data_IF_343184866025
#
_entry.id   IF_343184866025
#
_cell.length_a   1.000
_cell.length_b   1.000
_cell.length_c   1.000
_cell.angle_alpha   90.00
_cell.angle_beta   90.00
_cell.angle_gamma   90.00
#
_symmetry.space_group_name_H-M   'P 1'
#
loop_
_entity.id
_entity.type
_entity.pdbx_description
1 polymer ?
#
# COMPACT_ATOMS: atom_id res chain seq x y z
N UNK A 1 21.69 -7.21 1.40
CA UNK A 1 20.81 -6.52 1.49
C UNK A 1 20.41 -5.13 0.59
N UNK A 2 19.31 -5.24 -0.73
CA UNK A 2 19.12 -4.48 -1.86
C UNK A 2 18.30 -3.54 -1.74
N UNK A 3 18.79 -2.38 -2.34
CA UNK A 3 18.18 -0.59 -1.49
C UNK A 3 16.43 -0.89 -1.97
N UNK A 4 16.23 -1.59 -2.97
CA UNK A 4 15.08 -1.82 -3.07
C UNK A 4 13.85 -2.32 -2.16
N UNK A 5 14.82 -3.70 -1.46
CA UNK A 5 14.32 -4.64 -0.74
C UNK A 5 14.16 -3.70 0.70
N UNK A 6 15.13 -2.88 1.10
CA UNK A 6 14.93 -1.83 2.39
C UNK A 6 13.83 -1.53 2.13
N UNK A 7 13.39 -0.88 1.07
CA UNK A 7 12.54 -0.06 1.01
C UNK A 7 10.75 -0.32 0.61
N UNK A 8 10.57 -1.27 0.26
CA UNK A 8 9.67 -2.08 0.60
C UNK A 8 9.00 -2.40 1.83
N UNK A 9 10.19 -3.34 2.71
CA UNK A 9 10.51 -3.42 4.03
C UNK A 9 9.69 -2.43 4.84
N UNK A 10 10.63 -1.27 4.74
CA UNK A 10 10.21 -0.16 5.43
C UNK A 10 9.07 0.26 5.30
N UNK A 11 8.27 0.48 4.17
CA UNK A 11 6.93 1.23 3.86
C UNK A 11 6.26 -0.42 4.02
N UNK A 12 6.02 -1.30 4.09
CA UNK A 12 5.20 -2.32 4.88
C UNK A 12 5.29 -2.06 6.20
N UNK A 13 6.49 -1.96 6.77
CA UNK A 13 6.56 -1.41 8.33
C UNK A 13 5.96 -0.32 8.64
N UNK A 14 5.98 0.71 8.04
CA UNK A 14 5.15 1.74 8.24
C UNK A 14 3.99 1.78 8.07
N UNK A 15 3.31 0.93 7.04
CA UNK A 15 1.47 0.63 6.77
C UNK A 15 0.94 0.09 7.88
N UNK A 16 2.18 -1.49 8.30
CA UNK A 16 1.44 -1.54 9.68
C UNK A 16 1.30 -1.06 10.72
N UNK A 17 2.36 -0.54 11.06
CA UNK A 17 2.54 0.73 12.08
C UNK A 17 1.34 1.68 12.49
N UNK A 18 1.09 2.56 11.62
CA UNK A 18 0.03 3.42 11.07
C UNK A 18 -1.43 2.62 11.34
N UNK A 19 -1.37 1.14 10.62
CA UNK A 19 -2.68 0.46 10.90
C UNK A 19 -3.10 0.30 12.20
N UNK A 20 -2.02 -0.31 12.89
CA UNK A 20 -1.88 -0.66 13.97
C UNK A 20 -2.52 0.32 15.05
N UNK A 21 -2.03 1.74 15.25
CA UNK A 21 -2.09 2.73 15.78
C UNK A 21 -3.53 3.51 15.79
N UNK A 22 -4.32 2.62 14.65
CA UNK A 22 -5.81 3.31 14.71
C UNK A 22 -5.97 4.74 14.81
N UNK A 23 -5.50 5.60 15.17
CA UNK A 23 -5.72 6.69 15.28
C UNK A 23 -6.05 7.85 13.51
N UNK A 24 -5.50 7.30 12.40
CA UNK A 24 -6.32 7.59 11.48
C UNK A 24 -6.73 6.86 10.71
N UNK A 25 -7.67 7.14 9.93
CA UNK A 25 -8.60 6.25 8.96
C UNK A 25 -7.67 5.54 8.34
N UNK A 26 -8.07 3.97 8.43
CA UNK A 26 -7.69 3.30 7.60
C UNK A 26 -7.51 3.37 6.48
N UNK A 27 -8.28 3.86 5.23
CA UNK A 27 -8.67 4.31 4.15
C UNK A 27 -7.47 5.01 3.98
N UNK A 28 -7.17 6.65 4.82
CA UNK A 28 -7.00 7.25 4.38
C UNK A 28 -4.88 6.73 4.43
N UNK A 29 -4.44 5.78 5.50
CA UNK A 29 -3.59 5.44 5.72
C UNK A 29 -3.26 4.25 4.26
N UNK A 30 -4.05 3.75 3.42
CA UNK A 30 -3.84 2.95 2.35
C UNK A 30 -3.84 3.08 1.20
N UNK A 31 -4.69 4.38 1.26
CA UNK A 31 -4.76 5.30 0.25
C UNK A 31 -3.19 6.38 0.02
N UNK A 32 -2.55 6.93 0.92
CA UNK A 32 -1.27 7.67 1.32
C UNK A 32 -0.45 6.67 0.87
N UNK A 33 0.07 5.77 1.89
CA UNK A 33 0.92 4.37 1.22
C UNK A 33 0.81 4.25 -0.39
N UNK A 34 -0.19 4.14 -0.94
CA UNK A 34 -0.11 3.37 -2.71
C UNK A 34 0.31 4.89 -2.98
N UNK A 35 0.23 6.17 -2.94
CA UNK A 35 0.51 7.54 -3.04
C UNK A 35 2.37 7.32 -3.04
N UNK A 36 2.53 7.22 -1.80
CA UNK A 36 4.05 7.45 -1.40
C UNK A 36 4.82 6.22 -2.10
N UNK A 37 4.16 4.75 -2.33
CA UNK A 37 4.86 3.68 -3.19
C UNK A 37 5.18 4.05 -4.68
N UNK A 38 3.93 4.75 -4.94
CA UNK A 38 4.68 5.41 -6.29
C UNK A 38 5.59 6.43 -6.65
N UNK A 39 5.15 7.39 -5.47
CA UNK A 39 6.03 8.90 -5.76
C UNK A 39 7.40 8.36 -5.55
N UNK A 40 7.74 7.13 -4.62
CA UNK A 40 9.48 6.71 -4.55
C UNK A 40 9.65 5.76 -5.95
N UNK A 41 8.61 5.65 -6.83
CA UNK A 41 9.18 4.83 -7.60
C UNK A 41 9.43 3.49 -7.39
N UNK A 42 9.02 3.18 -6.17
CA UNK A 42 8.72 1.44 -5.98
C UNK A 42 8.19 0.74 -6.63
N UNK A 43 6.56 1.41 -6.96
CA UNK A 43 5.75 1.22 -7.89
C UNK A 43 5.48 1.59 -9.36
N UNK A 44 5.69 0.98 -10.66
CA UNK A 44 5.35 1.22 -11.66
C UNK A 44 4.20 2.28 -11.40
N UNK A 45 3.33 3.26 -12.08
CA UNK A 45 2.36 4.00 -12.33
C UNK A 45 1.27 3.38 -12.54
N UNK A 46 1.53 2.78 -13.79
CA UNK A 46 0.74 1.86 -14.59
C UNK A 46 0.26 0.49 -13.57
N UNK A 47 0.96 -0.14 -12.53
CA UNK A 47 0.40 -1.20 -12.52
C UNK A 47 0.43 -0.54 -10.98
N UNK A 48 -0.13 0.69 -10.09
CA UNK A 48 -0.26 0.99 -9.04
C UNK A 48 -1.82 0.39 -8.58
N UNK A 49 -2.62 0.29 -9.65
CA UNK A 49 -4.06 0.16 -8.86
C UNK A 49 -4.24 -1.43 -9.53
N UNK A 50 -3.15 -2.46 -10.18
CA UNK A 50 -3.42 -3.89 -10.54
C UNK A 50 -4.18 -4.76 -9.47
N UNK A 51 -3.78 -4.39 -8.01
CA UNK A 51 -4.34 -5.08 -6.83
C UNK A 51 -5.99 -4.98 -6.37
N UNK A 52 -6.38 -3.81 -7.15
CA UNK A 52 -8.04 -3.56 -7.01
C UNK A 52 -8.61 -4.51 -8.31
N UNK A 53 -7.91 -5.11 -8.77
CA UNK A 53 -8.35 -6.37 -9.78
C UNK A 53 -8.43 -7.49 -9.07
N UNK A 54 -7.90 -7.71 -8.01
CA UNK A 54 -7.52 -8.77 -7.93
C UNK A 54 -8.87 -9.98 -7.11
N UNK A 55 -9.09 -11.00 -7.92
CA UNK A 55 -11.09 -11.43 -7.35
C UNK A 55 -10.76 -11.93 -5.82
N UNK A 56 -9.77 -11.56 -5.05
CA UNK A 56 -10.48 -11.43 -3.20
C UNK A 56 -11.07 -10.03 -3.01
N UNK A 57 -10.14 -9.17 -3.65
CA UNK A 57 -10.69 -7.57 -3.46
C UNK A 57 -11.46 -7.20 -4.36
N UNK A 58 -12.24 -7.20 -5.53
CA UNK A 58 -13.60 -7.51 -6.03
C UNK A 58 -14.64 -7.64 -5.03
N UNK A 59 -14.32 -8.79 -4.43
CA UNK A 59 -15.29 -9.88 -3.73
C UNK A 59 -15.72 -8.49 -2.54
N UNK A 60 -14.79 -8.23 -2.15
CA UNK A 60 -14.89 -7.26 -0.77
C UNK A 60 -15.45 -6.10 -1.24
N UNK A 61 -15.45 -5.79 -2.10
CA UNK A 61 -16.09 -4.47 -2.53
C UNK A 61 -17.49 -4.92 -3.18
N UNK A 62 -17.80 -5.96 -3.26
CA UNK A 62 -19.22 -5.82 -3.96
C UNK A 62 -20.16 -6.09 -2.47
N UNK A 63 -19.56 -6.90 -1.49
CA UNK A 63 -20.43 -6.84 -0.14
C UNK A 63 -21.11 -5.61 0.80
#
# INVERSE_FOLDING_TARGET
MNGDQLILFGLLGLVFGLLIWGRIRYDLVAFGALIVAVVIGVVPQESAFEGFGHHATVIIALV
#
